data_IF_165447741074
#
_entry.id   IF_165447741074
#
_cell.length_a   1.000
_cell.length_b   1.000
_cell.length_c   1.000
_cell.angle_alpha   90.00
_cell.angle_beta   90.00
_cell.angle_gamma   90.00
#
_symmetry.space_group_name_H-M   'P 1'
#
loop_
_entity.id
_entity.type
_entity.pdbx_description
1 polymer ?
#
# COMPACT_ATOMS: atom_id res chain seq x y z
N UNK A 1 -10.55 -14.50 2.60
CA UNK A 1 -11.43 -13.83 3.77
C UNK A 1 -11.80 -12.23 3.11
N UNK A 2 -13.16 -11.89 2.88
CA UNK A 2 -13.95 -10.29 2.18
C UNK A 2 -13.45 -9.57 2.89
N UNK A 3 -12.73 -8.21 2.52
CA UNK A 3 -12.94 -6.99 3.06
C UNK A 3 -14.44 -6.46 3.46
N UNK A 4 -14.59 -6.18 4.74
CA UNK A 4 -15.43 -5.40 4.85
C UNK A 4 -15.92 -3.74 4.29
N UNK A 5 -16.79 -3.40 3.59
CA UNK A 5 -17.02 -1.74 3.83
C UNK A 5 -17.45 -1.31 4.83
N UNK A 6 -16.56 0.16 4.63
CA UNK A 6 -17.35 0.95 6.07
C UNK A 6 -18.69 0.49 6.33
N UNK A 7 -19.60 0.66 5.53
CA UNK A 7 -21.08 0.34 5.87
C UNK A 7 -21.26 -0.91 5.96
N UNK A 8 -20.79 -1.96 5.87
CA UNK A 8 -21.11 -3.10 6.22
C UNK A 8 -20.68 -3.23 7.77
N UNK A 9 -19.68 -2.54 8.47
CA UNK A 9 -18.49 -2.51 9.22
C UNK A 9 -19.44 -1.38 10.57
N UNK A 10 -19.98 -0.84 10.02
CA UNK A 10 -20.94 -0.17 11.03
C UNK A 10 -22.95 -0.64 11.19
N UNK A 11 -23.16 -1.59 10.24
CA UNK A 11 -24.17 -2.40 10.48
C UNK A 11 -23.37 -3.55 11.17
N UNK A 12 -22.29 -4.10 11.35
CA UNK A 12 -22.49 -5.34 12.15
C UNK A 12 -22.92 -5.25 13.63
N UNK A 13 -23.39 -6.15 13.82
CA UNK A 13 -24.11 -6.51 15.38
C UNK A 13 -23.38 -6.56 16.38
N UNK A 14 -21.85 -7.02 16.42
CA UNK A 14 -20.66 -7.56 17.03
C UNK A 14 -20.25 -6.14 17.32
N UNK A 15 -19.79 -5.38 16.00
CA UNK A 15 -18.98 -4.19 16.28
C UNK A 15 -19.98 -3.05 17.22
N UNK A 16 -21.32 -3.31 16.67
CA UNK A 16 -22.00 -2.23 17.44
C UNK A 16 -22.12 -2.59 18.91
N UNK A 17 -22.14 -3.77 19.64
CA UNK A 17 -22.25 -4.30 21.08
C UNK A 17 -20.93 -3.92 21.38
N UNK A 18 -19.47 -3.93 20.86
CA UNK A 18 -18.55 -3.86 21.31
C UNK A 18 -18.16 -1.97 21.42
N UNK A 19 -18.71 -1.49 20.44
CA UNK A 19 -18.80 0.30 20.79
C UNK A 19 -19.17 0.90 21.87
N UNK A 20 -20.41 0.18 22.11
CA UNK A 20 -21.66 -0.17 23.16
C UNK A 20 -20.96 -0.03 24.35
N UNK A 21 -20.28 -1.45 24.39
CA UNK A 21 -19.86 -1.64 25.83
C UNK A 21 -18.49 -0.41 25.95
N UNK A 22 -17.86 -0.01 25.08
CA UNK A 22 -17.15 0.86 25.31
C UNK A 22 -17.33 2.30 25.52
N UNK A 23 -18.28 2.50 25.36
CA UNK A 23 -19.35 4.18 25.25
C UNK A 23 -18.87 4.78 24.18
N UNK A 24 -18.71 3.94 22.72
CA UNK A 24 -17.88 5.12 21.68
C UNK A 24 -19.14 5.16 20.98
N UNK A 25 -19.43 6.41 20.15
CA UNK A 25 -20.18 6.69 19.54
C UNK A 25 -20.18 5.93 18.14
N UNK A 26 -20.82 5.73 17.94
CA UNK A 26 -21.11 4.68 15.94
C UNK A 26 -20.34 6.13 14.93
N UNK A 27 -20.77 7.27 15.21
CA UNK A 27 -20.55 8.42 14.55
C UNK A 27 -19.16 9.08 14.49
N UNK A 28 -18.37 8.97 15.31
CA UNK A 28 -17.15 8.76 15.60
C UNK A 28 -16.28 7.74 15.03
N UNK A 29 -17.12 6.87 15.75
CA UNK A 29 -16.11 5.08 14.87
C UNK A 29 -16.24 5.16 13.35
N UNK A 30 -17.14 5.77 12.54
CA UNK A 30 -17.08 6.25 11.13
C UNK A 30 -15.93 7.23 10.74
N UNK A 31 -16.11 8.13 11.67
CA UNK A 31 -14.95 9.27 10.86
C UNK A 31 -13.84 8.58 11.67
N UNK A 32 -13.28 7.55 12.76
CA UNK A 32 -12.29 6.86 12.20
C UNK A 32 -11.89 5.96 11.80
N UNK A 33 -12.90 5.46 10.62
CA UNK A 33 -12.77 4.48 9.59
C UNK A 33 -12.69 5.30 8.28
N UNK A 34 -13.25 6.22 8.05
CA UNK A 34 -12.82 7.14 6.86
C UNK A 34 -11.31 7.76 6.79
N UNK A 35 -11.18 8.37 7.72
CA UNK A 35 -9.47 8.76 7.72
C UNK A 35 -8.37 7.78 7.98
N UNK A 36 -9.10 6.16 8.41
CA UNK A 36 -8.14 5.05 8.28
C UNK A 36 -8.08 4.88 6.70
N UNK A 37 -9.04 4.48 6.34
CA UNK A 37 -9.13 4.33 4.40
C UNK A 37 -8.32 5.34 4.31
N UNK A 38 -8.63 6.12 4.03
CA UNK A 38 -7.82 7.59 3.62
C UNK A 38 -5.99 7.82 3.55
N UNK A 39 -5.93 7.32 5.34
CA UNK A 39 -4.12 7.16 5.14
C UNK A 39 -3.50 6.07 4.45
N UNK A 40 -4.78 5.03 4.27
CA UNK A 40 -4.37 3.15 3.64
C UNK A 40 -4.08 3.88 1.86
N UNK A 41 -5.02 4.21 1.38
CA UNK A 41 -4.82 5.32 0.24
C UNK A 41 -3.65 5.87 -0.68
N UNK A 42 -3.65 6.63 0.69
CA UNK A 42 -2.80 7.79 0.61
C UNK A 42 -1.12 6.92 0.46
N UNK A 43 -1.04 6.01 1.48
CA UNK A 43 0.24 5.29 1.38
C UNK A 43 0.01 4.22 0.37
N UNK A 44 -0.80 3.81 -0.08
CA UNK A 44 -1.01 2.90 -1.65
C UNK A 44 -0.31 3.64 -2.64
N UNK A 45 -0.72 4.96 -2.67
CA UNK A 45 -0.51 5.71 -4.04
C UNK A 45 1.41 6.54 -3.96
N UNK A 46 1.75 6.42 -2.40
CA UNK A 46 3.01 6.95 -2.43
C UNK A 46 3.71 5.56 -2.60
N UNK A 47 3.13 4.33 -2.13
CA UNK A 47 4.38 3.08 -2.72
C UNK A 47 4.25 2.63 -4.33
N UNK A 48 3.09 3.65 -5.08
CA UNK A 48 3.52 3.14 -6.31
C UNK A 48 4.29 4.10 -6.80
N UNK A 49 4.11 5.62 -6.38
CA UNK A 49 5.32 6.52 -7.07
C UNK A 49 6.51 6.23 -6.75
N UNK A 50 7.17 5.80 -5.76
CA UNK A 50 8.15 5.25 -5.65
C UNK A 50 8.49 4.42 -6.13
N UNK A 51 8.30 3.14 -6.61
CA UNK A 51 8.24 2.06 -7.74
C UNK A 51 8.18 2.44 -9.21
N UNK A 52 7.72 3.16 -9.12
CA UNK A 52 7.86 4.02 -10.88
C UNK A 52 9.19 4.79 -11.08
N UNK A 53 9.88 5.30 -9.57
CA UNK A 53 11.14 5.80 -9.73
C UNK A 53 11.95 5.05 -9.72
N UNK A 54 12.26 3.73 -9.13
CA UNK A 54 13.37 2.93 -8.96
C UNK A 54 12.96 2.33 -10.52
N UNK A 55 12.44 2.44 -11.66
CA UNK A 55 12.40 1.39 -12.99
C UNK A 55 13.17 2.31 -13.98
N UNK A 56 13.73 3.63 -13.67
CA UNK A 56 14.56 4.45 -14.92
C UNK A 56 15.89 4.18 -14.19
N UNK A 57 16.51 3.72 -13.47
CA UNK A 57 17.69 3.57 -12.57
C UNK A 57 18.46 2.85 -13.03
N UNK A 58 18.25 1.61 -13.98
CA UNK A 58 18.51 0.14 -14.20
C UNK A 58 19.51 0.26 -15.60
N UNK A 59 19.11 1.13 -16.19
CA UNK A 59 19.34 1.26 -18.14
C UNK A 59 20.48 1.85 -18.61
N UNK A 60 21.51 2.36 -17.02
CA UNK A 60 22.55 3.00 -17.80
C UNK A 60 23.89 2.46 -16.73
N UNK A 61 24.25 1.11 -17.20
CA UNK A 61 25.27 -0.02 -17.00
C UNK A 61 25.90 -0.67 -18.25
N UNK A 62 26.59 0.17 -19.09
CA UNK A 62 27.11 -0.51 -20.26
C UNK A 62 28.81 -0.45 -19.62
N UNK A 63 29.13 -1.29 -18.91
CA UNK A 63 30.93 -1.69 -19.36
C UNK A 63 31.65 -2.02 -20.60
N UNK A 64 31.97 -1.51 -21.65
CA UNK A 64 32.55 -1.50 -22.64
C UNK A 64 33.82 -2.85 -22.46
N UNK A 65 33.37 -3.69 -23.85
CA UNK A 65 34.37 -4.55 -23.68
C UNK A 65 35.81 -5.16 -23.64
N UNK A 66 36.06 -6.31 -23.63
CA UNK A 66 37.12 -6.48 -24.16
C UNK A 66 37.12 -7.95 -25.03
N UNK A 67 37.39 -7.74 -26.28
CA UNK A 67 37.14 -8.58 -27.07
C UNK A 67 38.65 -9.93 -27.10
N UNK A 68 38.16 -11.00 -27.31
CA UNK A 68 39.50 -12.04 -27.74
C UNK A 68 39.48 -12.24 -28.57
N UNK A 69 40.56 -12.02 -28.73
CA UNK A 69 41.71 -12.50 -30.15
C UNK A 69 43.18 -12.63 -29.89
N UNK A 70 44.44 -13.16 -30.43
CA UNK A 70 44.82 -14.63 -30.94
C UNK A 70 45.97 -14.67 -31.05
N UNK A 71 46.72 -15.98 -30.70
CA UNK A 71 47.34 -16.46 -31.72
C UNK A 71 49.20 -16.20 -31.59
N UNK A 72 50.15 -17.27 -31.50
CA UNK A 72 51.08 -17.25 -32.04
C UNK A 72 52.50 -16.56 -31.23
N UNK A 73 54.00 -17.13 -30.75
CA UNK A 73 54.63 -17.56 -31.49
C UNK A 73 55.53 -18.60 -30.64
#
# INVERSE_FOLDING_TARGET
MRDMTISEMLSDPLIRQLLRADRVSLDFFATLLREAAARVHAQAMKDVSTAARSNDSEASAQPHGTVLQAEAV
#
